data_IF_611049899120
#
_entry.id   IF_611049899120
#
_cell.length_a   1.000
_cell.length_b   1.000
_cell.length_c   1.000
_cell.angle_alpha   90.00
_cell.angle_beta   90.00
_cell.angle_gamma   90.00
#
_symmetry.space_group_name_H-M   'P 1'
#
loop_
_entity.id
_entity.type
_entity.pdbx_description
1 polymer ?
#
# COMPACT_ATOMS: atom_id res chain seq x y z
N UNK A 1 7.38 8.79 4.79
CA UNK A 1 6.59 9.21 3.41
C UNK A 1 4.91 9.26 3.80
N UNK A 2 4.26 10.00 2.97
CA UNK A 2 3.20 10.14 3.11
C UNK A 2 2.21 9.97 1.99
N UNK A 3 1.43 8.96 2.30
CA UNK A 3 0.33 8.34 0.88
C UNK A 3 -0.73 8.33 1.07
N UNK A 4 -1.52 9.04 0.27
CA UNK A 4 -2.80 9.41 0.07
C UNK A 4 -3.44 7.83 0.05
N UNK A 5 -4.97 7.55 0.40
CA UNK A 5 -5.40 6.75 0.30
C UNK A 5 -7.05 7.21 -0.15
N UNK A 6 -7.45 6.51 -1.58
CA UNK A 6 -9.19 7.17 -1.92
C UNK A 6 -9.60 5.35 -2.39
N UNK A 7 -10.79 5.44 -2.37
CA UNK A 7 -11.95 4.05 -2.82
C UNK A 7 -12.38 4.62 -4.46
N UNK A 8 -12.48 6.15 -4.28
CA UNK A 8 -12.91 6.49 -5.53
C UNK A 8 -11.85 6.37 -6.61
N UNK A 9 -12.03 5.70 -8.11
CA UNK A 9 -10.81 5.17 -9.16
C UNK A 9 -10.89 6.76 -9.14
N UNK A 10 -9.32 7.20 -9.27
CA UNK A 10 -8.59 7.97 -9.66
C UNK A 10 -7.99 8.06 -10.93
N UNK A 11 -8.11 9.32 -11.79
CA UNK A 11 -7.97 8.98 -13.62
C UNK A 11 -6.93 8.41 -13.90
N UNK A 12 -5.68 8.78 -13.13
CA UNK A 12 -4.12 8.07 -13.51
C UNK A 12 -4.60 6.29 -13.35
N UNK A 13 -5.36 5.63 -12.67
CA UNK A 13 -5.54 4.29 -12.87
C UNK A 13 -6.32 3.83 -13.96
N UNK A 14 -6.62 4.69 -14.80
CA UNK A 14 -7.15 4.31 -16.58
C UNK A 14 -5.46 3.48 -17.29
N UNK A 15 -4.38 4.28 -16.77
CA UNK A 15 -3.38 3.45 -17.49
C UNK A 15 -2.95 2.16 -17.22
N UNK A 16 -2.45 1.44 -18.16
CA UNK A 16 -2.19 0.23 -17.73
C UNK A 16 -0.87 0.75 -16.90
N UNK A 17 -0.82 -0.72 -15.29
CA UNK A 17 -0.04 -0.94 -14.37
C UNK A 17 0.50 -2.50 -14.62
N UNK A 18 1.21 -2.62 -14.12
CA UNK A 18 2.28 -3.94 -13.65
C UNK A 18 1.47 -4.78 -12.18
N UNK A 19 0.95 -5.87 -12.64
CA UNK A 19 0.31 -6.47 -11.09
C UNK A 19 1.42 -7.50 -10.61
N UNK A 20 0.83 -8.03 -9.78
CA UNK A 20 1.46 -8.67 -8.55
C UNK A 20 0.66 -9.22 -7.53
N UNK A 21 1.00 -10.89 -7.33
CA UNK A 21 0.06 -11.08 -6.64
C UNK A 21 0.69 -11.27 -4.65
N UNK A 22 0.07 -10.59 -3.37
CA UNK A 22 0.46 -10.34 -2.40
C UNK A 22 -0.50 -11.04 -1.21
N UNK A 23 -0.06 -11.46 0.01
CA UNK A 23 -0.77 -11.54 1.10
C UNK A 23 0.00 -10.75 1.85
N UNK A 24 -1.35 -9.84 2.34
CA UNK A 24 -1.12 -8.67 3.89
C UNK A 24 -1.19 -9.89 5.33
N UNK A 25 -0.77 -9.51 5.74
CA UNK A 25 -0.24 -9.93 7.08
C UNK A 25 -1.11 -9.04 8.11
N UNK A 26 -2.35 -8.74 8.91
CA UNK A 26 -2.57 -8.03 9.22
C UNK A 26 -1.62 -8.21 11.08
N UNK A 27 -1.27 -7.08 11.79
CA UNK A 27 -1.12 -7.20 12.48
C UNK A 27 -1.64 -5.83 13.49
N UNK A 28 -1.14 -6.00 15.11
CA UNK A 28 -2.27 -5.43 16.28
C UNK A 28 -1.59 -3.88 15.10
N UNK A 29 -0.58 -3.63 14.51
CA UNK A 29 -0.35 -1.51 14.70
C UNK A 29 -0.44 -1.72 13.30
N UNK A 30 -1.05 -2.65 11.98
CA UNK A 30 -0.76 -1.98 10.96
C UNK A 30 -0.88 -3.43 10.05
N UNK A 31 -0.08 -3.80 9.06
CA UNK A 31 -0.48 -4.94 8.35
C UNK A 31 1.55 -4.99 7.49
N UNK A 32 1.84 -6.46 6.91
CA UNK A 32 2.73 -6.66 6.67
C UNK A 32 2.46 -7.01 4.90
N UNK A 33 2.75 -6.29 3.89
CA UNK A 33 3.32 -6.59 2.34
C UNK A 33 3.97 -7.72 2.23
N UNK A 34 4.09 -8.77 1.92
CA UNK A 34 5.04 -9.85 2.02
C UNK A 34 5.50 -9.78 0.69
N UNK A 35 5.40 -9.38 -0.51
CA UNK A 35 5.75 -9.49 -1.89
C UNK A 35 6.68 -8.34 -1.44
N UNK A 36 6.01 -6.97 -1.15
CA UNK A 36 7.12 -5.76 -1.04
C UNK A 36 7.92 -5.65 -0.16
N UNK A 37 7.55 -6.66 0.88
CA UNK A 37 8.70 -6.71 2.33
C UNK A 37 8.31 -5.49 2.64
N UNK A 38 7.53 -4.64 3.23
CA UNK A 38 6.77 -3.71 3.72
C UNK A 38 6.09 -3.87 5.13
N UNK A 39 6.57 -3.32 5.86
CA UNK A 39 5.49 -2.97 7.02
C UNK A 39 4.92 -1.55 6.96
N UNK A 40 3.26 -1.67 6.93
CA UNK A 40 2.84 -1.13 6.45
C UNK A 40 1.52 -0.45 7.97
N UNK A 41 1.69 1.38 8.17
CA UNK A 41 0.65 1.52 9.18
C UNK A 41 -0.25 2.50 8.99
N UNK A 42 -1.83 2.48 8.99
CA UNK A 42 -2.78 2.97 8.43
C UNK A 42 -2.93 4.14 9.79
N UNK A 43 -2.88 5.80 9.44
CA UNK A 43 -3.58 6.74 10.14
C UNK A 43 -4.46 7.66 9.60
N UNK A 44 -5.86 7.49 9.69
CA UNK A 44 -6.93 7.84 8.97
C UNK A 44 -6.57 7.39 7.17
N UNK A 45 -6.21 8.65 6.43
CA UNK A 45 -6.60 7.85 5.44
C UNK A 45 -4.92 8.33 4.54
N UNK A 46 -4.40 8.44 5.60
CA UNK A 46 -2.67 8.20 5.29
C UNK A 46 -1.74 6.84 5.79
N UNK A 47 -1.12 6.40 4.97
CA UNK A 47 -0.27 5.24 5.01
C UNK A 47 1.37 5.66 5.23
N UNK A 48 1.80 4.81 5.78
CA UNK A 48 3.01 4.87 6.68
C UNK A 48 3.77 3.41 6.16
N UNK A 49 5.44 3.63 5.35
CA UNK A 49 5.52 2.58 4.99
C UNK A 49 6.90 2.39 5.53
N UNK A 50 7.55 1.36 5.77
CA UNK A 50 8.85 1.09 6.01
C UNK A 50 9.41 -0.18 5.84
N UNK A 51 10.79 -1.05 5.51
CA UNK A 51 11.08 -1.97 5.12
C UNK A 51 10.53 -2.99 6.65
N UNK A 52 10.34 -4.08 5.87
CA UNK A 52 10.12 -5.58 6.75
C UNK A 52 11.17 -6.14 6.57
N UNK A 53 12.25 -6.51 7.64
CA UNK A 53 13.14 -7.15 7.70
C UNK A 53 13.88 -8.21 7.80
N UNK A 54 12.05 -8.96 7.93
CA UNK A 54 12.11 -10.31 8.37
C UNK A 54 12.17 -10.62 9.73
N UNK A 55 11.34 -12.14 10.14
CA UNK A 55 11.39 -12.42 11.36
C UNK A 55 10.42 -12.62 11.91
N UNK A 56 10.03 -13.10 13.25
CA UNK A 56 8.56 -13.92 13.73
C UNK A 56 7.58 -12.90 13.88
N UNK A 57 6.66 -12.78 13.79
CA UNK A 57 5.56 -11.86 13.95
C UNK A 57 4.84 -12.36 14.49
N UNK A 58 5.38 -12.21 16.24
CA UNK A 58 4.35 -13.22 17.55
C UNK A 58 3.14 -12.67 17.68
N UNK A 59 2.46 -11.84 16.71
CA UNK A 59 0.70 -11.54 16.64
C UNK A 59 0.27 -11.38 15.02
N UNK A 60 -0.42 -12.07 15.00
CA UNK A 60 -0.93 -12.14 13.40
C UNK A 60 -2.39 -12.61 13.79
N UNK A 61 -3.22 -11.18 13.15
CA UNK A 61 -5.06 -11.85 13.52
C UNK A 61 -5.27 -12.20 12.47
N UNK A 62 -5.31 -11.37 11.04
CA UNK A 62 -5.84 -11.78 10.19
C UNK A 62 -4.27 -11.77 8.38
N UNK A 63 -5.35 -12.28 7.67
CA UNK A 63 -4.36 -12.49 6.40
C UNK A 63 -5.33 -12.53 5.57
N UNK A 64 -4.87 -12.05 4.53
CA UNK A 64 -6.11 -11.60 3.21
C UNK A 64 -5.19 -11.69 1.49
N UNK A 65 -5.83 -12.35 0.54
CA UNK A 65 -4.94 -12.27 -0.53
C UNK A 65 -5.10 -10.77 -1.11
N UNK A 66 -3.99 -10.08 -2.14
CA UNK A 66 -4.48 -8.76 -2.60
C UNK A 66 -3.72 -9.28 -4.20
N UNK A 67 -4.05 -8.29 -4.89
CA UNK A 67 -3.60 -7.96 -6.45
C UNK A 67 -3.51 -6.71 -5.93
N UNK A 68 -2.04 -6.78 -6.12
CA UNK A 68 -1.39 -4.64 -6.38
C UNK A 68 -1.13 -4.96 -7.71
N UNK A 69 -1.71 -3.56 -8.60
CA UNK A 69 -1.66 -3.20 -9.56
C UNK A 69 -0.28 -1.97 -9.43
N UNK A 70 0.61 -1.43 -9.84
CA UNK A 70 1.52 -0.53 -9.83
C UNK A 70 1.19 0.48 -11.18
N UNK A 71 0.87 1.60 -11.06
CA UNK A 71 0.89 2.36 -12.40
C UNK A 71 2.24 3.40 -12.61
N UNK A 72 2.74 4.19 -11.49
CA UNK A 72 3.71 4.88 -11.55
C UNK A 72 4.79 4.55 -9.95
N UNK A 73 6.06 4.68 -10.44
CA UNK A 73 6.97 4.37 -9.67
C UNK A 73 7.79 6.27 -8.63
N UNK A 74 7.44 7.52 -9.47
CA UNK A 74 7.32 8.53 -8.92
C UNK A 74 6.47 9.88 -9.60
N UNK A 75 5.41 10.22 -8.88
CA UNK A 75 5.20 9.89 -7.92
C UNK A 75 4.28 8.41 -7.77
N UNK A 76 4.86 7.71 -6.53
CA UNK A 76 4.63 6.52 -6.47
C UNK A 76 3.27 6.44 -6.54
N UNK A 77 2.39 5.54 -7.67
CA UNK A 77 1.14 5.17 -6.98
C UNK A 77 0.72 3.78 -7.54
N UNK A 78 -0.12 3.63 -7.04
CA UNK A 78 -0.76 1.91 -6.86
C UNK A 78 -2.16 1.45 -6.65
N UNK A 79 -3.34 0.26 -7.14
CA UNK A 79 -3.98 -0.04 -6.92
C UNK A 79 -4.25 -1.30 -5.55
N UNK A 80 -4.58 -1.76 -4.62
CA UNK A 80 -4.49 -2.75 -4.13
C UNK A 80 -5.93 -3.58 -3.75
N UNK A 81 -6.11 -4.66 -4.43
CA UNK A 81 -7.40 -5.09 -4.72
C UNK A 81 -7.54 -6.24 -3.52
N UNK A 82 -8.00 -6.21 -2.61
CA UNK A 82 -8.76 -7.43 -1.75
C UNK A 82 -10.05 -7.84 -1.74
N UNK A 83 -10.56 -7.49 -2.64
CA UNK A 83 -12.09 -7.66 -3.16
C UNK A 83 -12.93 -6.27 -3.45
N UNK A 84 -11.82 -5.09 -2.69
CA UNK A 84 -12.84 -4.06 -2.60
C UNK A 84 -11.21 -2.77 -3.25
N UNK A 85 -11.31 -2.26 -4.39
CA UNK A 85 -10.38 -1.63 -4.86
C UNK A 85 -9.90 -0.85 -4.37
N UNK A 86 -8.38 0.08 -3.66
CA UNK A 86 -8.46 1.40 -2.68
C UNK A 86 -7.11 1.43 -3.77
N UNK A 87 -6.96 2.58 -3.79
CA UNK A 87 -5.66 3.12 -4.59
C UNK A 87 -5.51 4.40 -3.96
N UNK A 88 -3.81 4.33 -3.81
CA UNK A 88 -2.76 4.77 -3.17
C UNK A 88 -1.84 5.79 -3.88
N UNK A 89 -1.42 7.02 -3.63
CA UNK A 89 -0.42 7.85 -3.87
C UNK A 89 0.08 8.87 -3.06
N UNK A 90 1.84 8.81 -3.61
CA UNK A 90 2.51 9.73 -2.84
C UNK A 90 2.28 10.90 -3.14
N UNK A 91 1.69 11.92 -1.50
CA UNK A 91 1.65 13.24 -1.56
C UNK A 91 3.10 13.75 -1.82
N UNK A 92 3.07 14.71 -2.74
CA UNK A 92 4.32 16.06 -3.60
C UNK A 92 4.72 16.80 -1.81
N UNK A 93 5.73 16.22 -2.10
CA UNK A 93 6.86 17.00 -1.13
C UNK A 93 5.95 18.59 -1.12
N UNK A 94 6.12 19.32 -0.31
CA UNK A 94 5.51 20.71 -0.41
C UNK A 94 7.17 21.17 -0.92
N UNK A 95 6.98 21.77 -1.46
CA UNK A 95 8.05 22.82 -2.21
C UNK A 95 8.80 24.12 -1.28
N UNK A 96 9.61 23.82 -0.44
CA UNK A 96 10.23 24.65 0.37
C UNK A 96 10.83 25.90 -1.08
N UNK A 97 10.00 26.75 0.20
CA UNK A 97 10.21 28.44 -0.50
C UNK A 97 11.66 28.64 0.15
#
# INVERSE_FOLDING_TARGET
>A
MEIDMTLEKPTWADAQGTSYETRFHYTGFGRIDTHAKLYQVFQSNTLFERPFLGGVVSRLYASEYATVTEYSKSPRRWKEDTGIPKYFSERPRPKTT
#
